data_IF_576730212524
#
_entry.id   IF_576730212524
#
_cell.length_a   1.000
_cell.length_b   1.000
_cell.length_c   1.000
_cell.angle_alpha   90.00
_cell.angle_beta   90.00
_cell.angle_gamma   90.00
#
_symmetry.space_group_name_H-M   'P 1'
#
loop_
_entity.id
_entity.type
_entity.pdbx_description
1 polymer ?
#
# COMPACT_ATOMS: atom_id res chain seq x y z
N UNK A 1 18.12 -6.98 3.06
CA UNK A 1 17.54 -6.39 4.21
C UNK A 1 16.37 -5.72 3.84
N UNK A 2 16.10 -5.62 4.97
CA UNK A 2 14.32 -4.33 4.93
C UNK A 2 14.64 -3.09 4.86
N UNK A 3 14.03 -2.67 4.00
CA UNK A 3 14.14 -0.94 3.77
C UNK A 3 12.66 -0.17 4.28
N UNK A 4 12.89 0.57 5.26
CA UNK A 4 11.74 1.07 5.97
C UNK A 4 11.59 2.49 5.10
N UNK A 5 10.66 2.71 4.66
CA UNK A 5 9.99 4.02 3.23
C UNK A 5 9.35 5.10 4.40
N UNK A 6 9.92 5.81 4.21
CA UNK A 6 9.68 7.37 5.09
C UNK A 6 9.30 8.24 3.81
N UNK A 7 8.10 8.80 4.04
CA UNK A 7 7.18 9.54 2.64
C UNK A 7 8.22 11.15 3.40
N UNK A 8 8.37 11.47 2.71
CA UNK A 8 9.27 12.75 3.28
C UNK A 8 7.74 13.67 3.27
N UNK A 9 7.68 14.83 3.96
CA UNK A 9 6.80 15.33 3.98
C UNK A 9 6.41 16.46 3.52
N UNK A 10 6.10 16.23 2.29
CA UNK A 10 5.63 17.27 1.15
C UNK A 10 4.54 17.86 1.28
N UNK A 11 4.60 19.11 1.09
CA UNK A 11 2.93 19.46 1.13
C UNK A 11 2.57 19.79 0.10
N UNK A 12 2.94 20.84 -0.66
CA UNK A 12 2.33 20.92 -1.43
C UNK A 12 1.46 19.92 -2.65
N UNK A 13 0.73 20.93 -3.15
CA UNK A 13 0.10 20.01 -4.13
C UNK A 13 -1.00 18.65 -3.81
N UNK A 14 -0.79 18.44 -2.87
CA UNK A 14 -1.14 17.37 -2.27
C UNK A 14 -2.88 16.33 -3.03
N UNK A 15 -3.79 17.51 -3.26
CA UNK A 15 -4.70 17.40 -3.69
C UNK A 15 -4.36 16.17 -4.95
N UNK A 16 -3.46 17.01 -5.78
CA UNK A 16 -3.54 16.26 -7.23
C UNK A 16 -2.63 15.41 -7.08
N UNK A 17 -1.88 14.90 -6.15
CA UNK A 17 -0.87 14.24 -5.88
C UNK A 17 -1.79 12.94 -5.73
N UNK A 18 -2.71 13.41 -4.65
CA UNK A 18 -3.45 12.08 -4.25
C UNK A 18 -4.04 11.31 -5.27
N UNK A 19 -4.74 12.13 -5.87
CA UNK A 19 -5.58 11.40 -6.94
C UNK A 19 -4.85 10.57 -7.81
N UNK A 20 -3.39 11.01 -7.86
CA UNK A 20 -2.51 10.23 -9.11
C UNK A 20 -2.05 9.20 -7.87
N UNK A 21 -1.76 9.20 -7.14
CA UNK A 21 -0.89 8.16 -6.04
C UNK A 21 -2.44 7.13 -6.04
N UNK A 22 -3.96 7.23 -5.79
CA UNK A 22 -4.71 6.22 -5.78
C UNK A 22 -4.58 5.86 -6.93
N UNK A 23 -4.56 6.02 -8.39
CA UNK A 23 -4.86 5.63 -9.20
C UNK A 23 -3.67 4.87 -9.30
N UNK A 24 -2.10 5.25 -9.10
CA UNK A 24 -1.02 4.42 -9.30
C UNK A 24 -1.10 3.12 -7.61
N UNK A 25 -2.07 3.45 -7.07
CA UNK A 25 -1.76 2.20 -5.82
C UNK A 25 -2.63 1.48 -6.80
N UNK A 26 -3.52 1.89 -7.01
CA UNK A 26 -4.82 0.73 -7.61
C UNK A 26 -3.83 -0.27 -8.81
N UNK A 27 -3.10 0.78 -9.93
CA UNK A 27 -2.54 -0.46 -10.97
C UNK A 27 -1.78 -1.19 -10.40
N UNK A 28 -0.71 -0.87 -9.16
CA UNK A 28 0.09 -1.57 -8.97
C UNK A 28 -0.84 -2.80 -7.97
N UNK A 29 -1.48 -2.78 -7.15
CA UNK A 29 -2.05 -3.44 -6.77
C UNK A 29 -2.73 -4.92 -7.84
N UNK A 30 -3.47 -4.30 -8.66
CA UNK A 30 -3.64 -5.13 -9.26
C UNK A 30 -2.31 -6.10 -10.59
N UNK A 31 -1.60 -5.31 -10.80
CA UNK A 31 -0.53 -6.26 -11.03
C UNK A 31 0.47 -6.97 -10.76
N UNK A 32 0.69 -6.38 -9.25
CA UNK A 32 1.16 -6.52 -8.18
C UNK A 32 1.12 -7.95 -6.79
N UNK A 33 0.09 -7.36 -6.47
CA UNK A 33 -0.29 -7.60 -5.48
C UNK A 33 -0.52 -9.45 -5.12
N UNK A 34 -0.17 -10.66 -4.67
CA UNK A 34 -0.43 -11.23 -4.97
C UNK A 34 -1.41 -12.27 -3.70
N UNK A 35 -0.79 -12.05 -2.97
CA UNK A 35 -2.03 -12.14 -1.48
C UNK A 35 -1.75 -10.94 -0.31
N UNK A 36 -2.63 -11.54 0.60
CA UNK A 36 -2.24 -10.43 1.61
C UNK A 36 -2.83 -11.24 3.16
N UNK A 37 -2.19 -11.52 4.03
CA UNK A 37 -2.53 -11.57 5.36
C UNK A 37 -2.33 -10.66 6.51
N UNK A 38 -3.41 -10.89 7.22
CA UNK A 38 -3.65 -9.68 8.59
C UNK A 38 -2.92 -10.55 9.93
N UNK A 39 -2.23 -10.25 10.82
CA UNK A 39 -2.06 -10.13 11.69
C UNK A 39 -1.94 -9.51 12.64
N UNK A 40 -2.71 -9.23 13.44
CA UNK A 40 -3.02 -8.41 14.27
C UNK A 40 -3.11 -6.91 13.85
N UNK A 41 -2.12 -5.84 13.44
CA UNK A 41 -2.41 -4.51 13.41
C UNK A 41 -0.94 -4.98 12.16
N UNK A 42 -0.81 -5.77 11.84
CA UNK A 42 0.13 -5.89 10.83
C UNK A 42 -0.40 -6.64 9.19
N UNK A 43 -0.30 -5.78 7.77
CA UNK A 43 -0.29 -6.50 6.89
C UNK A 43 0.75 -7.37 6.13
N UNK A 44 0.87 -8.63 5.78
CA UNK A 44 1.91 -9.41 5.22
C UNK A 44 1.41 -9.85 3.47
N UNK A 45 1.81 -8.73 2.96
CA UNK A 45 1.43 -8.63 1.37
C UNK A 45 2.59 -9.22 1.25
N UNK A 46 2.45 -10.41 -0.13
CA UNK A 46 3.25 -10.73 -1.03
C UNK A 46 2.98 -10.37 -2.36
N UNK A 47 4.02 -10.29 -2.81
CA UNK A 47 3.94 -9.89 -4.49
C UNK A 47 4.62 -10.75 -5.52
N UNK A 48 5.09 -10.40 -6.16
CA UNK A 48 6.20 -10.73 -7.51
C UNK A 48 7.33 -10.87 -7.03
N UNK A 49 8.64 -11.61 -7.27
CA UNK A 49 9.68 -11.60 -6.59
C UNK A 49 10.37 -9.93 -7.31
N UNK A 50 10.82 -9.29 -6.65
CA UNK A 50 11.39 -7.98 -7.21
C UNK A 50 10.66 -6.69 -7.17
N UNK A 51 9.53 -7.20 -7.02
CA UNK A 51 7.97 -5.97 -7.06
C UNK A 51 7.73 -5.50 -5.55
N UNK A 52 8.18 -5.73 -4.40
CA UNK A 52 7.98 -5.22 -2.89
C UNK A 52 7.85 -4.03 -2.92
N UNK A 53 9.36 -3.48 -3.26
CA UNK A 53 9.61 -2.14 -3.13
C UNK A 53 8.83 -0.93 -3.82
N UNK A 54 8.30 -1.31 -5.02
CA UNK A 54 7.54 -0.62 -5.91
C UNK A 54 6.59 -0.66 -5.52
N UNK A 55 5.60 -1.68 -4.94
CA UNK A 55 4.31 -1.64 -4.35
C UNK A 55 4.70 -1.07 -2.92
N UNK A 56 5.22 -1.02 -1.67
CA UNK A 56 5.22 -1.15 -0.88
C UNK A 56 5.10 1.05 -0.92
N UNK A 57 6.02 1.30 -2.23
CA UNK A 57 6.02 3.02 -2.09
C UNK A 57 4.94 3.68 -2.35
N UNK A 58 4.23 2.85 -3.56
CA UNK A 58 2.85 3.27 -3.88
C UNK A 58 1.73 3.55 -2.68
N UNK A 59 2.15 2.10 -1.66
CA UNK A 59 1.18 2.42 -0.54
C UNK A 59 1.68 3.47 0.06
N UNK A 60 3.02 4.08 0.50
CA UNK A 60 3.16 4.87 1.17
C UNK A 60 2.48 6.63 0.62
N UNK A 61 3.23 6.53 -0.73
CA UNK A 61 2.77 7.31 -1.29
C UNK A 61 1.19 8.11 -1.18
N UNK A 62 0.29 7.33 -0.36
CA UNK A 62 -0.92 7.61 -0.56
C UNK A 62 -1.50 8.15 0.85
N UNK A 63 -0.89 7.72 1.69
CA UNK A 63 -0.34 8.60 2.74
C UNK A 63 -1.78 8.59 3.64
N UNK A 64 -2.11 6.94 3.65
CA UNK A 64 -3.57 6.70 4.80
C UNK A 64 -3.01 6.72 6.14
N UNK A 65 -3.66 7.20 6.85
CA UNK A 65 -3.58 7.54 8.79
C UNK A 65 -3.19 6.18 9.17
N UNK A 66 -4.31 5.20 8.87
CA UNK A 66 -4.17 4.37 9.63
C UNK A 66 -3.17 3.13 9.03
N UNK A 67 -1.81 3.37 8.45
CA UNK A 67 -0.17 2.74 7.77
C UNK A 67 0.46 3.50 8.86
N UNK A 68 0.71 3.00 9.71
CA UNK A 68 2.15 4.12 10.65
C UNK A 68 3.15 3.89 9.36
N UNK A 69 3.35 2.61 8.69
CA UNK A 69 4.80 2.91 7.77
C UNK A 69 4.99 1.33 7.28
N UNK A 70 5.28 0.94 6.27
CA UNK A 70 5.76 -0.30 4.95
C UNK A 70 7.24 -0.18 5.56
N UNK A 71 7.47 -1.70 5.15
CA UNK A 71 8.82 -2.41 5.43
C UNK A 71 8.77 -3.31 4.34
N UNK A 72 9.57 -3.45 3.09
CA UNK A 72 9.54 -3.71 2.03
C UNK A 72 11.09 -4.70 1.79
N UNK A 73 11.22 -6.38 1.73
CA UNK A 73 11.61 -7.37 1.26
C UNK A 73 11.89 -7.49 -0.29
N UNK A 74 11.81 -8.14 -0.71
CA UNK A 74 12.07 -8.95 -1.90
C UNK A 74 10.55 -9.06 -2.72
N UNK A 75 9.69 -9.48 -2.05
CA UNK A 75 8.65 -9.98 -2.48
C UNK A 75 7.88 -10.43 -1.34
N UNK A 76 7.66 -9.67 -0.52
CA UNK A 76 7.40 -9.44 0.87
C UNK A 76 6.94 -7.80 1.43
N UNK A 77 5.66 -7.29 2.04
CA UNK A 77 5.96 -6.02 1.99
C UNK A 77 5.30 -5.97 3.60
N UNK A 78 5.41 -5.88 4.74
CA UNK A 78 5.02 -5.51 6.17
C UNK A 78 4.46 -4.24 6.21
N UNK A 79 2.90 -4.13 6.10
CA UNK A 79 2.44 -3.14 6.39
C UNK A 79 2.27 -2.91 7.95
N UNK A 80 2.52 -2.10 8.48
CA UNK A 80 2.05 -1.66 10.07
C UNK A 80 0.74 -0.36 10.06
N UNK A 81 -0.41 -1.19 10.93
CA UNK A 81 -1.37 -0.08 11.15
C UNK A 81 -1.10 0.47 12.37
N UNK A 82 -1.77 1.62 12.82
CA UNK A 82 -1.89 1.64 13.95
C UNK A 82 -3.07 1.06 14.43
N UNK A 83 -3.89 0.19 14.59
CA UNK A 83 -4.78 -0.63 15.26
C UNK A 83 -5.09 -1.88 14.18
N UNK A 84 -5.65 -2.79 14.80
CA UNK A 84 -6.17 -3.69 14.25
C UNK A 84 -7.45 -3.80 13.52
N UNK A 85 -8.24 -2.66 13.82
CA UNK A 85 -9.16 -2.50 12.96
C UNK A 85 -8.52 -1.32 11.88
N UNK A 86 -7.77 -0.58 11.91
CA UNK A 86 -7.39 0.12 11.06
C UNK A 86 -6.22 -0.73 9.93
N UNK A 87 -5.82 -1.96 10.36
CA UNK A 87 -5.50 -2.95 9.65
C UNK A 87 -6.59 -3.66 8.46
N UNK A 88 -7.48 -3.77 9.63
CA UNK A 88 -8.79 -4.72 8.70
C UNK A 88 -9.24 -3.39 7.01
N UNK A 89 -9.23 -1.85 7.90
CA UNK A 89 -9.87 -1.04 6.98
C UNK A 89 -8.67 -1.33 5.72
N UNK A 90 -7.18 -0.95 5.91
CA UNK A 90 -6.64 -0.93 4.62
C UNK A 90 -6.61 -2.48 4.28
N UNK A 91 -6.26 -3.45 4.76
CA UNK A 91 -6.52 -4.70 3.85
C UNK A 91 -7.50 -4.53 3.03
N UNK A 92 -8.73 -4.49 3.29
CA UNK A 92 -10.13 -4.32 2.60
C UNK A 92 -9.78 -3.30 1.52
N UNK A 93 -8.90 -2.27 1.63
CA UNK A 93 -8.94 -1.29 0.43
C UNK A 93 -8.39 -1.54 -0.82
N UNK A 94 -6.70 -2.54 -0.19
CA UNK A 94 -5.99 -3.19 -1.05
C UNK A 94 -6.24 -4.39 -1.96
N UNK A 95 -7.36 -5.35 -1.23
CA UNK A 95 -7.77 -5.96 -2.01
C UNK A 95 -8.74 -5.36 -3.00
N UNK A 96 -9.90 -4.50 -2.83
CA UNK A 96 -10.62 -3.94 -3.34
C UNK A 96 -9.97 -3.11 -4.79
N UNK A 97 -8.47 -2.58 -4.46
CA UNK A 97 -7.84 -1.91 -5.65
C UNK A 97 -7.46 -3.35 -6.52
N UNK A 98 -6.87 -4.23 -6.01
CA UNK A 98 -6.46 -5.25 -6.80
C UNK A 98 -7.92 -5.82 -7.82
N UNK A 99 -8.74 -5.72 -7.43
CA UNK A 99 -9.61 -6.37 -8.12
C UNK A 99 -9.96 -5.66 -9.90
N UNK A 100 -9.72 -6.74 -10.70
CA UNK A 100 -10.07 -6.09 -11.45
C UNK A 100 -11.18 -4.75 -12.47
N UNK A 101 -10.71 -3.93 -13.17
CA UNK A 101 -11.94 -3.21 -13.36
C UNK A 101 -12.15 -1.88 -11.75
N UNK A 102 -11.13 -2.44 -10.80
CA UNK A 102 -11.64 -1.41 -9.81
C UNK A 102 -10.86 -0.07 -10.00
N UNK A 103 -10.64 0.53 -10.78
CA UNK A 103 -10.03 1.39 -10.93
C UNK A 103 -10.69 2.82 -10.77
N UNK A 104 -10.24 3.99 -9.87
CA UNK A 104 -11.29 5.00 -9.48
C UNK A 104 -11.91 5.17 -10.94
N UNK A 105 -12.83 6.17 -11.09
CA UNK A 105 -13.40 6.58 -12.42
C UNK A 105 -12.76 8.10 -12.05
N UNK A 106 -11.83 8.05 -12.06
CA UNK A 106 -11.83 9.38 -12.18
C UNK A 106 -11.39 10.18 -11.19
#
# INVERSE_FOLDING_TARGET
GALIYTVPDHDGGATHDGEAANVRLARWCQLLLVTSVKVGNQLVLRTQVGAANLLASSIDSVRREEVAGTIAGDDTILVICRSEEDASVIERMLLALAEPGALPEN
#
